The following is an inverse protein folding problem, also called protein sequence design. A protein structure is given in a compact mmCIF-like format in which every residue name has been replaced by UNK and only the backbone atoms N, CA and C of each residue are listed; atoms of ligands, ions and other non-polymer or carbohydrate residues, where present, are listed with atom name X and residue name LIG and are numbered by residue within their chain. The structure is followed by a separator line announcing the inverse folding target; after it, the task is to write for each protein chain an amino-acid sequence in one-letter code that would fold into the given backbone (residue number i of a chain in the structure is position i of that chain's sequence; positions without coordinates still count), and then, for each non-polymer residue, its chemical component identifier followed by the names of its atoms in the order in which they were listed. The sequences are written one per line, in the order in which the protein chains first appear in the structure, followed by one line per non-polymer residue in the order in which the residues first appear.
data_IF_105445835009
#
_entry.id   IF_105445835009
#
_cell.length_a   1.000
_cell.length_b   1.000
_cell.length_c   1.000
_cell.angle_alpha   90.00
_cell.angle_beta   90.00
_cell.angle_gamma   90.00
#
_symmetry.space_group_name_H-M   'P 1'
#
loop_
_entity.id
_entity.type
_entity.pdbx_description
1 polymer ?
#
# COMPACT_ATOMS: atom_id res chain seq x y z
N UNK A 1 50.27 -13.69 -85.05
CA UNK A 1 50.85 -12.87 -84.01
C UNK A 1 50.25 -12.77 -83.42
N UNK A 2 49.89 -13.65 -81.74
CA UNK A 2 49.25 -13.61 -80.80
C UNK A 2 50.00 -13.30 -79.80
N UNK A 3 49.08 -12.80 -79.14
CA UNK A 3 49.38 -12.15 -77.45
C UNK A 3 48.85 -12.68 -76.58
N UNK A 4 49.05 -13.81 -75.73
CA UNK A 4 48.49 -14.09 -74.75
C UNK A 4 48.51 -13.35 -73.12
N UNK A 5 47.63 -12.85 -72.73
CA UNK A 5 48.03 -11.83 -71.45
C UNK A 5 47.41 -13.16 -70.98
N UNK A 6 48.40 -13.24 -69.46
CA UNK A 6 48.46 -13.56 -68.26
C UNK A 6 47.48 -12.75 -67.10
N UNK A 7 47.03 -13.54 -66.74
CA UNK A 7 46.20 -13.23 -65.94
C UNK A 7 46.22 -13.64 -64.75
N UNK A 8 46.83 -12.88 -63.72
CA UNK A 8 47.05 -13.39 -62.15
C UNK A 8 45.79 -13.16 -61.36
N UNK A 9 45.38 -13.97 -60.57
CA UNK A 9 44.03 -14.31 -59.85
C UNK A 9 45.33 -13.96 -58.37
N UNK A 10 44.57 -12.79 -57.85
CA UNK A 10 45.08 -12.54 -56.40
C UNK A 10 43.97 -12.85 -55.52
N UNK A 11 44.21 -13.86 -54.45
CA UNK A 11 43.11 -14.21 -53.53
C UNK A 11 43.34 -13.27 -52.31
N UNK A 12 42.03 -12.38 -52.12
CA UNK A 12 42.55 -11.66 -51.41
C UNK A 12 41.58 -12.52 -49.88
N UNK A 13 42.53 -13.08 -48.99
CA UNK A 13 41.53 -13.46 -47.60
C UNK A 13 40.74 -12.24 -46.67
N UNK A 14 39.75 -12.10 -46.70
CA UNK A 14 38.85 -11.26 -45.66
C UNK A 14 38.59 -11.82 -44.12
N UNK A 15 39.75 -11.57 -43.54
CA UNK A 15 39.76 -11.59 -42.11
C UNK A 15 38.52 -10.82 -41.46
N UNK A 16 37.25 -11.49 -41.29
CA UNK A 16 36.53 -11.10 -40.64
C UNK A 16 36.30 -11.10 -39.95
N UNK A 17 37.09 -9.73 -38.89
CA UNK A 17 36.89 -9.61 -37.01
C UNK A 17 35.14 -9.59 -36.87
N UNK A 18 34.86 -10.68 -36.26
CA UNK A 18 33.70 -10.60 -35.26
C UNK A 18 33.62 -9.55 -34.39
N UNK A 19 33.87 -8.23 -34.58
CA UNK A 19 33.39 -7.29 -33.71
C UNK A 19 32.04 -8.01 -32.50
N UNK A 20 32.37 -9.12 -31.68
CA UNK A 20 31.69 -9.48 -30.54
C UNK A 20 30.92 -7.86 -29.69
N UNK A 21 29.51 -7.81 -30.29
CA UNK A 21 28.69 -6.87 -29.60
C UNK A 21 28.58 -7.20 -28.16
N UNK A 22 29.65 -5.87 -27.50
CA UNK A 22 29.43 -6.04 -26.09
C UNK A 22 27.50 -6.00 -25.78
N UNK A 23 27.40 -6.25 -24.34
CA UNK A 23 25.96 -6.39 -24.40
C UNK A 23 25.45 -4.72 -23.63
N UNK A 24 25.04 -4.01 -24.69
CA UNK A 24 24.46 -2.21 -24.18
C UNK A 24 24.43 -2.53 -22.73
N UNK A 25 25.15 -2.08 -21.94
CA UNK A 25 25.06 -1.68 -20.90
C UNK A 25 23.54 -0.27 -20.75
N UNK A 26 22.21 -0.74 -20.49
CA UNK A 26 21.21 -0.09 -20.10
C UNK A 26 21.58 0.94 -19.32
N UNK A 27 21.36 1.71 -19.91
CA UNK A 27 21.40 3.06 -18.64
C UNK A 27 21.02 2.68 -17.25
N UNK A 28 20.96 3.49 -16.53
CA UNK A 28 20.65 3.72 -15.40
C UNK A 28 18.91 4.22 -15.39
N UNK A 29 18.16 3.92 -14.59
CA UNK A 29 16.56 4.18 -15.07
C UNK A 29 16.14 5.22 -13.57
N UNK A 30 15.86 6.17 -13.73
CA UNK A 30 15.31 6.64 -12.51
C UNK A 30 13.89 6.86 -12.45
N UNK A 31 13.36 6.48 -11.72
CA UNK A 31 11.99 6.54 -11.45
C UNK A 31 11.76 8.12 -10.33
N UNK A 32 10.50 8.35 -10.83
CA UNK A 32 10.02 9.54 -10.01
C UNK A 32 8.91 8.55 -8.87
N UNK A 33 9.13 9.12 -7.53
CA UNK A 33 8.45 8.40 -6.29
C UNK A 33 7.73 9.40 -5.90
N UNK A 34 6.54 8.87 -5.06
CA UNK A 34 5.78 9.28 -4.19
C UNK A 34 5.30 8.84 -3.12
N UNK A 35 5.04 9.76 -2.08
CA UNK A 35 4.43 8.69 -1.15
C UNK A 35 2.75 9.65 -1.09
N UNK A 36 1.99 8.91 -0.16
CA UNK A 36 0.26 9.52 0.20
C UNK A 36 0.34 9.52 1.43
N UNK A 37 1.87 9.59 2.09
CA UNK A 37 1.95 10.24 3.14
C UNK A 37 3.32 11.28 3.38
N UNK A 38 2.93 12.06 4.63
CA UNK A 38 4.10 12.91 4.61
C UNK A 38 5.30 12.42 4.67
N UNK A 39 6.56 13.01 4.45
CA UNK A 39 7.78 12.58 4.41
C UNK A 39 8.04 12.62 5.92
N UNK A 40 8.74 11.57 6.35
CA UNK A 40 9.27 11.46 7.68
C UNK A 40 8.47 11.02 8.49
N UNK A 41 7.00 10.70 8.43
CA UNK A 41 5.76 10.69 8.93
C UNK A 41 5.85 9.17 9.32
N UNK A 42 5.20 8.66 10.54
CA UNK A 42 5.03 6.85 10.77
C UNK A 42 4.72 6.37 9.60
N UNK A 43 3.45 6.68 8.98
CA UNK A 43 3.17 5.67 7.65
C UNK A 43 3.91 6.10 6.68
N UNK A 44 4.52 7.66 6.35
CA UNK A 44 5.57 7.18 5.04
C UNK A 44 6.84 6.98 5.15
N UNK A 45 7.67 6.58 6.73
CA UNK A 45 8.98 6.19 6.55
C UNK A 45 9.28 4.67 5.55
N UNK A 46 7.66 3.63 6.11
CA UNK A 46 8.19 2.24 4.95
C UNK A 46 8.09 2.05 3.82
N UNK A 47 7.59 3.04 3.12
CA UNK A 47 7.88 3.46 1.48
C UNK A 47 9.46 4.01 1.56
N UNK A 48 10.25 4.94 2.09
CA UNK A 48 11.16 5.72 2.11
C UNK A 48 12.02 4.25 2.54
N UNK A 49 12.15 3.66 3.25
CA UNK A 49 12.63 2.81 3.65
C UNK A 49 12.88 1.87 2.33
N UNK A 50 11.77 1.27 2.19
CA UNK A 50 12.02 0.50 0.38
C UNK A 50 12.67 0.88 -1.19
N UNK A 51 12.20 2.36 -0.71
CA UNK A 51 13.30 4.09 -1.47
C UNK A 51 15.00 3.20 -1.31
N UNK A 52 14.74 3.17 -0.04
CA UNK A 52 16.31 3.37 -0.28
C UNK A 52 16.95 2.05 -0.38
N UNK A 53 15.96 0.97 -0.22
CA UNK A 53 17.27 -0.07 -0.21
C UNK A 53 17.29 -0.46 -1.96
N UNK A 54 15.80 -0.24 -2.72
CA UNK A 54 16.25 0.07 -3.84
C UNK A 54 17.03 0.70 -4.73
N UNK A 55 17.04 1.83 -3.97
CA UNK A 55 18.50 2.65 -4.60
C UNK A 55 19.86 2.21 -4.53
N UNK A 56 19.90 1.19 -2.88
CA UNK A 56 21.05 0.95 -2.85
C UNK A 56 21.31 -0.12 -4.01
N UNK A 57 20.87 -1.41 -4.16
CA UNK A 57 21.09 -2.55 -4.79
C UNK A 57 20.85 -2.28 -5.88
N UNK A 58 20.04 -1.19 -6.63
CA UNK A 58 20.13 -0.20 -8.00
C UNK A 58 20.79 0.22 -8.46
N UNK A 59 22.27 0.66 -7.75
CA UNK A 59 23.19 1.63 -7.99
C UNK A 59 23.83 1.00 -9.42
N UNK A 60 23.46 2.00 -10.46
CA UNK A 60 23.74 2.10 -11.90
C UNK A 60 22.73 1.08 -12.99
N UNK A 61 21.91 0.34 -12.19
CA UNK A 61 20.83 -0.10 -13.08
C UNK A 61 19.46 0.71 -12.56
N UNK A 62 18.61 0.65 -11.77
CA UNK A 62 17.62 1.54 -11.31
C UNK A 62 17.30 2.40 -9.98
N UNK A 63 16.73 3.89 -9.99
CA UNK A 63 16.88 4.41 -8.79
C UNK A 63 15.46 5.29 -8.72
N UNK A 64 14.93 5.73 -7.64
CA UNK A 64 13.91 5.96 -7.33
C UNK A 64 13.89 7.45 -6.51
N UNK A 65 13.76 8.24 -7.07
CA UNK A 65 13.85 9.84 -6.83
C UNK A 65 13.08 10.09 -6.21
N UNK A 66 12.93 10.89 -4.89
CA UNK A 66 11.52 10.88 -3.71
C UNK A 66 11.10 12.00 -4.46
N UNK A 67 10.31 12.38 -4.97
CA UNK A 67 9.23 13.83 -5.05
C UNK A 67 8.40 14.38 -4.43
N UNK A 68 8.41 13.38 -3.49
CA UNK A 68 7.62 14.36 -2.18
C UNK A 68 6.37 13.86 -1.55
N UNK A 69 5.91 13.36 -0.07
CA UNK A 69 4.75 12.96 0.08
C UNK A 69 3.35 14.08 0.30
N UNK A 70 2.46 13.28 0.49
CA UNK A 70 1.04 14.10 0.52
C UNK A 70 0.71 14.86 2.03
N UNK A 71 -0.16 15.96 2.26
CA UNK A 71 -0.30 16.70 1.18
C UNK A 71 0.54 17.83 1.10
N UNK A 72 2.13 17.52 0.92
CA UNK A 72 2.30 18.92 0.20
C UNK A 72 2.56 18.71 -1.09
N UNK A 73 2.63 17.86 -1.89
CA UNK A 73 2.40 17.55 -3.38
C UNK A 73 1.25 16.95 -3.88
N UNK A 74 0.28 17.53 -2.93
CA UNK A 74 -1.15 17.49 -3.11
C UNK A 74 -2.26 16.23 -2.16
N UNK A 75 -3.34 16.22 -2.36
CA UNK A 75 -4.46 15.07 -2.09
C UNK A 75 -3.75 13.74 -2.03
N UNK A 76 -3.84 13.01 -1.16
CA UNK A 76 -3.27 11.67 -1.28
C UNK A 76 -4.68 10.57 -2.04
N UNK A 77 -6.22 11.26 -2.00
CA UNK A 77 -6.63 10.16 -2.86
C UNK A 77 -6.30 10.49 -4.56
N UNK A 78 -5.80 11.81 -4.74
CA UNK A 78 -5.38 11.79 -6.37
C UNK A 78 -3.99 11.23 -6.33
N UNK A 79 -3.30 10.79 -6.00
CA UNK A 79 -1.74 10.51 -6.28
C UNK A 79 -1.68 9.04 -6.71
N UNK A 80 -2.46 8.54 -6.92
CA UNK A 80 -2.39 7.20 -7.66
C UNK A 80 -3.26 7.69 -9.04
N UNK A 81 -4.38 8.10 -9.42
CA UNK A 81 -4.68 8.91 -10.41
C UNK A 81 -3.52 9.75 -11.52
N UNK A 82 -3.01 10.64 -10.63
CA UNK A 82 -1.80 11.26 -11.12
C UNK A 82 -0.76 10.19 -11.92
N UNK A 83 -0.47 8.98 -10.63
CA UNK A 83 0.61 8.22 -10.89
C UNK A 83 0.17 7.61 -12.41
N UNK A 84 -1.28 7.23 -12.56
CA UNK A 84 -1.56 6.03 -13.51
C UNK A 84 -1.56 7.26 -15.24
N UNK A 85 -1.54 8.57 -15.40
CA UNK A 85 -1.50 9.22 -16.05
C UNK A 85 -0.04 9.45 -16.16
N UNK A 86 0.66 9.45 -15.56
CA UNK A 86 2.38 9.26 -15.50
C UNK A 86 3.33 10.46 -15.04
N UNK A 87 2.34 11.15 -14.34
CA UNK A 87 3.14 12.26 -13.40
C UNK A 87 3.52 11.90 -11.98
N UNK A 88 3.60 10.47 -11.76
CA UNK A 88 4.83 9.80 -11.29
C UNK A 88 5.08 8.60 -11.46
N UNK A 89 6.05 7.78 -11.62
CA UNK A 89 7.00 6.50 -11.87
C UNK A 89 5.81 5.50 -11.10
N UNK A 90 6.43 6.12 -9.81
CA UNK A 90 6.12 4.79 -8.46
C UNK A 90 5.43 5.40 -7.45
N UNK A 91 4.65 4.73 -6.45
CA UNK A 91 4.06 5.17 -5.17
C UNK A 91 3.79 3.99 -4.10
N UNK A 92 3.64 4.89 -3.07
CA UNK A 92 3.73 3.97 -1.76
C UNK A 92 2.38 4.59 -1.67
N UNK A 93 1.18 3.72 -1.60
CA UNK A 93 0.09 4.21 -1.03
C UNK A 93 -0.77 2.97 -0.17
N UNK A 94 -1.64 3.42 0.61
CA UNK A 94 -2.93 2.59 1.08
C UNK A 94 -3.82 2.36 -0.04
N UNK A 95 -4.49 1.36 0.17
CA UNK A 95 -5.86 0.72 -0.79
C UNK A 95 -6.88 1.97 -0.63
N UNK A 96 -7.53 2.34 0.72
CA UNK A 96 -7.99 3.79 1.13
C UNK A 96 -7.87 4.89 0.05
N UNK A 97 -7.04 5.02 -0.49
CA UNK A 97 -6.35 6.59 -1.27
C UNK A 97 -6.60 6.19 -3.05
N UNK A 98 -5.96 4.67 -2.99
CA UNK A 98 -6.43 4.57 -4.51
C UNK A 98 -7.62 3.90 -5.13
N UNK A 99 -8.80 3.48 -4.01
CA UNK A 99 -9.74 2.87 -4.46
C UNK A 99 -10.89 3.67 -5.41
N UNK A 100 -10.70 5.04 -5.80
CA UNK A 100 -11.31 5.77 -6.46
C UNK A 100 -10.84 5.38 -8.30
N UNK A 101 -9.64 4.84 -8.18
CA UNK A 101 -8.58 4.49 -9.40
C UNK A 101 -9.50 2.80 -9.35
N UNK A 102 -9.23 2.26 -9.00
CA UNK A 102 -9.56 0.52 -8.30
C UNK A 102 -10.17 0.43 -7.51
N UNK A 103 -11.28 0.54 -7.59
CA UNK A 103 -12.68 0.10 -6.49
C UNK A 103 -12.41 -1.15 -6.13
N UNK A 104 -12.47 -2.22 -6.56
CA UNK A 104 -12.05 -3.51 -6.27
C UNK A 104 -10.83 -3.44 -5.34
N UNK A 105 -9.74 -2.65 -4.73
CA UNK A 105 -8.62 -2.33 -4.57
C UNK A 105 -9.47 -2.84 -2.66
N UNK A 106 -10.23 -2.56 -2.60
CA UNK A 106 -10.79 -2.61 -1.53
C UNK A 106 -10.97 -3.83 -0.81
N UNK A 107 -10.79 -5.17 -1.19
CA UNK A 107 -10.75 -6.29 -1.09
C UNK A 107 -9.45 -6.47 0.16
N UNK A 108 -8.30 -5.89 -0.48
CA UNK A 108 -6.75 -5.81 0.18
C UNK A 108 -7.13 -5.74 1.34
N UNK A 109 -7.87 -4.66 2.65
CA UNK A 109 -8.09 -4.78 3.37
C UNK A 109 -9.19 -6.03 4.53
N UNK A 110 -9.48 -6.94 3.40
CA UNK A 110 -10.66 -8.22 3.74
C UNK A 110 -10.16 -9.20 3.83
N UNK A 111 -8.91 -9.72 3.66
CA UNK A 111 -7.64 -10.81 3.65
C UNK A 111 -7.66 -11.83 5.08
N UNK A 112 -8.28 -12.81 5.00
CA UNK A 112 -8.28 -13.99 6.07
C UNK A 112 -7.40 -14.92 6.13
N UNK A 113 -6.26 -14.26 5.36
CA UNK A 113 -4.78 -15.19 4.57
C UNK A 113 -3.68 -14.26 4.89
N UNK A 114 -2.46 -15.40 4.79
CA UNK A 114 -1.20 -14.13 5.14
C UNK A 114 -1.23 -13.81 3.46
N UNK A 115 -0.39 -13.03 3.55
CA UNK A 115 0.11 -12.35 2.07
C UNK A 115 0.61 -13.13 1.18
N UNK A 116 1.58 -14.15 1.52
CA UNK A 116 2.27 -15.45 1.07
C UNK A 116 0.97 -16.80 0.18
N UNK A 117 0.09 -16.95 1.07
CA UNK A 117 -0.89 -17.64 1.03
C UNK A 117 -1.93 -17.07 -0.66
N UNK A 118 -2.16 -15.96 -0.07
CA UNK A 118 -2.97 -14.64 -1.45
C UNK A 118 -2.48 -14.88 -2.60
N UNK A 119 -0.84 -14.62 -2.53
CA UNK A 119 -0.16 -14.96 -3.81
C UNK A 119 -0.08 -16.25 -4.45
N UNK A 120 0.07 -17.41 -3.70
CA UNK A 120 0.13 -18.80 -3.88
C UNK A 120 -1.23 -19.26 -4.50
N UNK A 121 -2.63 -18.48 -3.89
CA UNK A 121 -3.97 -18.75 -4.51
C UNK A 121 -4.25 -17.74 -5.23
N UNK A 122 -3.46 -16.99 -6.00
CA UNK A 122 -3.66 -16.30 -7.11
C UNK A 122 -4.22 -15.37 -7.20
N UNK A 123 -4.57 -14.23 -5.74
CA UNK A 123 -5.29 -13.44 -5.47
C UNK A 123 -4.72 -12.32 -5.68
N UNK A 124 -3.39 -12.16 -5.51
CA UNK A 124 -3.08 -11.20 -5.62
C UNK A 124 -2.56 -10.87 -7.37
N UNK A 125 -2.58 -12.25 -8.51
CA UNK A 125 -2.53 -11.80 -9.29
C UNK A 125 -3.82 -11.46 -9.74
N UNK A 126 -4.78 -11.48 -9.42
CA UNK A 126 -6.12 -11.35 -9.98
C UNK A 126 -6.41 -9.69 -9.55
N UNK A 127 -6.00 -9.35 -8.48
CA UNK A 127 -6.04 -8.01 -7.98
C UNK A 127 -4.91 -7.21 -9.44
N UNK A 128 -4.08 -7.43 -9.17
CA UNK A 128 -2.95 -6.95 -10.57
C UNK A 128 -3.68 -6.77 -11.81
N UNK A 129 -4.29 -8.07 -12.11
CA UNK A 129 -5.39 -8.25 -13.64
C UNK A 129 -5.81 -6.94 -13.60
N UNK A 130 -6.66 -6.55 -12.57
CA UNK A 130 -7.71 -5.49 -12.05
C UNK A 130 -7.03 -4.02 -12.61
N UNK A 131 -5.67 -4.04 -11.94
CA UNK A 131 -5.39 -2.87 -11.80
C UNK A 131 -4.42 -2.41 -12.82
N UNK A 132 -4.22 -3.35 -13.83
CA UNK A 132 -3.28 -3.38 -14.67
C UNK A 132 -4.20 -2.61 -15.85
N UNK A 133 -5.57 -2.98 -15.91
CA UNK A 133 -6.51 -2.14 -16.51
C UNK A 133 -6.73 -1.18 -16.80
N UNK A 134 -5.90 -0.53 -15.36
CA UNK A 134 -6.35 1.01 -15.16
C UNK A 134 -4.98 1.80 -15.00
N UNK A 135 -3.99 0.76 -15.98
CA UNK A 135 -2.51 1.30 -16.27
C UNK A 135 -1.57 1.48 -14.94
N UNK A 136 -1.92 0.83 -14.21
CA UNK A 136 -1.02 0.57 -12.64
C UNK A 136 -1.01 -0.96 -12.57
N UNK A 137 0.72 -1.08 -12.63
CA UNK A 137 1.26 -2.32 -12.08
C UNK A 137 1.52 -2.33 -10.44
N UNK A 138 1.37 -3.50 -9.65
CA UNK A 138 1.44 -3.86 -8.35
C UNK A 138 2.81 -4.79 -8.18
N UNK A 139 3.37 -3.85 -7.23
CA UNK A 139 4.70 -4.80 -7.02
C UNK A 139 4.30 -5.48 -5.90
N UNK A 140 4.16 -5.30 -4.26
CA UNK A 140 4.23 -5.64 -3.08
C UNK A 140 3.49 -4.94 -1.99
N UNK A 141 2.91 -5.44 -1.17
CA UNK A 141 2.70 -4.99 0.32
C UNK A 141 3.78 -4.95 0.70
N UNK A 142 4.58 -3.69 1.29
CA UNK A 142 5.55 -2.95 1.05
C UNK A 142 5.86 -2.98 2.91
N UNK A 143 4.23 -3.03 3.53
CA UNK A 143 4.33 -2.77 5.13
C UNK A 143 2.74 -3.22 5.85
N UNK A 144 2.64 -3.52 6.52
CA UNK A 144 0.93 -4.04 7.45
C UNK A 144 0.96 -3.50 8.53
N UNK A 145 0.34 -2.43 9.46
CA UNK A 145 -0.13 -1.41 10.16
C UNK A 145 -0.89 -2.40 11.48
N UNK A 146 -0.85 -3.92 10.58
CA UNK A 146 -2.15 -4.43 11.49
C UNK A 146 -3.32 -4.11 11.34
N UNK A 147 -4.16 -4.18 12.43
CA UNK A 147 -5.58 -4.23 12.31
C UNK A 147 -5.96 -2.45 12.26
N UNK A 148 -7.11 -2.34 11.63
CA UNK A 148 -7.38 -0.40 12.73
C UNK A 148 -8.19 -1.02 13.50
N UNK A 149 -8.52 0.27 14.50
CA UNK A 149 -9.15 0.55 15.77
C UNK A 149 -10.17 1.58 15.38
N UNK A 150 -11.05 1.68 16.16
CA UNK A 150 -11.24 3.06 16.95
C UNK A 150 -10.86 3.42 17.98
N UNK A 151 -10.50 4.70 17.95
CA UNK A 151 -10.09 5.62 18.89
C UNK A 151 -10.71 6.84 18.95
N UNK A 152 -10.68 6.96 20.44
CA UNK A 152 -11.59 7.88 21.10
C UNK A 152 -11.36 9.08 22.26
N UNK A 153 -11.85 9.87 22.18
CA UNK A 153 -11.46 10.92 23.00
C UNK A 153 -12.57 10.64 24.56
N UNK A 154 -13.31 10.01 24.60
CA UNK A 154 -14.76 9.80 25.47
C UNK A 154 -14.48 8.12 25.50
N UNK A 155 -15.08 6.96 26.77
CA UNK A 155 -15.73 5.70 26.42
C UNK A 155 -17.08 5.76 25.34
N UNK A 156 -17.13 4.50 25.21
CA UNK A 156 -18.36 3.91 24.99
C UNK A 156 -18.73 2.50 25.72
N UNK A 157 -19.91 2.67 25.88
CA UNK A 157 -20.58 1.08 26.62
C UNK A 157 -20.39 0.13 25.60
N UNK A 158 -20.48 -0.26 24.40
CA UNK A 158 -20.78 -1.03 23.26
C UNK A 158 -20.23 -1.04 21.52
N UNK A 159 -20.71 -1.69 21.05
CA UNK A 159 -20.60 -1.48 19.83
C UNK A 159 -21.61 -0.44 18.66
N UNK A 160 -22.65 0.38 19.46
CA UNK A 160 -23.60 0.98 18.87
C UNK A 160 -22.61 2.41 18.91
N UNK A 161 -22.37 3.29 17.87
CA UNK A 161 -21.71 4.04 17.49
C UNK A 161 -22.76 5.76 17.34
N UNK A 162 -23.93 5.29 17.36
CA UNK A 162 -25.14 5.93 17.40
C UNK A 162 -24.70 7.28 18.15
N UNK A 163 -25.02 8.73 17.80
CA UNK A 163 -24.43 9.79 18.78
C UNK A 163 -22.62 10.07 18.09
N UNK A 164 -21.93 9.62 17.98
CA UNK A 164 -20.89 9.44 17.68
C UNK A 164 -20.33 10.44 16.46
N UNK A 165 -19.75 11.43 15.86
CA UNK A 165 -18.94 12.04 14.80
C UNK A 165 -17.95 11.84 14.88
N UNK A 166 -17.08 10.81 13.84
CA UNK A 166 -15.90 10.35 13.71
C UNK A 166 -15.29 10.63 12.39
N UNK A 167 -14.08 10.96 12.85
CA UNK A 167 -13.02 10.86 11.60
C UNK A 167 -12.80 9.48 10.69
N UNK A 168 -12.91 9.89 9.10
CA UNK A 168 -12.97 8.26 8.48
C UNK A 168 -11.88 8.84 7.50
N UNK A 169 -11.31 7.52 7.39
CA UNK A 169 -10.74 7.44 6.12
C UNK A 169 -11.90 6.57 4.92
N UNK A 170 -11.71 6.42 3.50
CA UNK A 170 -12.36 5.52 2.83
C UNK A 170 -12.54 4.18 3.01
N UNK A 171 -11.58 3.34 3.89
CA UNK A 171 -11.15 2.18 4.00
C UNK A 171 -12.45 1.95 5.00
N UNK A 172 -12.80 2.66 6.10
CA UNK A 172 -13.68 2.20 7.22
C UNK A 172 -15.29 2.84 7.33
N UNK A 173 -15.21 3.84 6.47
CA UNK A 173 -16.53 4.69 6.09
C UNK A 173 -18.01 3.75 6.34
N UNK A 174 -18.23 3.35 5.32
CA UNK A 174 -18.70 2.25 5.42
C UNK A 174 -19.57 1.29 6.81
N UNK A 175 -18.03 0.83 7.38
CA UNK A 175 -18.38 0.12 8.63
C UNK A 175 -18.90 1.08 10.07
N UNK A 176 -18.42 2.30 9.97
CA UNK A 176 -18.64 2.93 10.90
C UNK A 176 -19.76 4.05 11.16
N UNK A 177 -20.29 3.72 9.89
CA UNK A 177 -21.67 4.35 9.55
C UNK A 177 -22.73 3.51 9.30
N UNK A 178 -22.43 2.16 9.32
CA UNK A 178 -23.55 1.01 9.55
C UNK A 178 -23.74 0.35 11.56
N UNK A 179 -22.60 1.22 12.12
CA UNK A 179 -22.49 0.91 12.87
C UNK A 179 -23.72 1.74 14.10
N UNK A 180 -23.78 3.21 13.13
CA UNK A 180 -24.50 4.45 13.47
C UNK A 180 -23.89 5.59 13.51
N UNK A 181 -22.31 6.18 13.39
CA UNK A 181 -22.01 6.86 13.49
C UNK A 181 -22.40 7.55 12.59
N UNK A 182 -22.09 9.18 12.19
CA UNK A 182 -22.30 10.38 11.71
C UNK A 182 -20.44 10.11 11.32
N UNK A 183 -20.09 10.37 10.10
CA UNK A 183 -18.79 10.19 9.65
C UNK A 183 -18.45 12.05 8.74
N UNK A 184 -16.98 12.08 9.23
CA UNK A 184 -16.27 13.33 8.74
C UNK A 184 -14.99 12.65 7.44
N UNK A 185 -14.91 12.45 6.19
CA UNK A 185 -13.74 12.17 5.48
C UNK A 185 -12.41 13.18 5.65
N UNK A 186 -11.44 12.73 6.08
CA UNK A 186 -10.40 13.60 5.61
C UNK A 186 -9.03 12.94 5.88
N UNK A 187 -7.78 13.42 5.63
CA UNK A 187 -6.57 12.92 5.55
C UNK A 187 -5.99 12.87 7.17
N UNK A 188 -5.08 12.39 7.44
CA UNK A 188 -4.32 12.36 8.62
C UNK A 188 -4.04 13.40 9.42
N UNK A 189 -3.14 14.40 8.55
CA UNK A 189 -2.87 15.77 8.90
C UNK A 189 -4.12 16.87 9.77
N UNK A 190 -5.24 16.82 9.22
CA UNK A 190 -6.63 16.92 10.19
C UNK A 190 -7.00 16.33 10.92
N UNK A 191 -6.42 14.96 11.87
CA UNK A 191 -6.57 14.34 12.62
C UNK A 191 -6.75 14.98 14.06
N UNK A 192 -5.39 15.18 14.52
CA UNK A 192 -5.22 16.13 15.46
C UNK A 192 -6.21 17.36 15.99
N UNK A 193 -6.77 18.53 15.06
CA UNK A 193 -7.31 19.59 14.81
C UNK A 193 -8.85 19.36 14.90
N UNK A 194 -8.93 18.10 13.79
CA UNK A 194 -10.53 17.42 14.61
C UNK A 194 -11.00 16.95 15.73
N UNK A 195 -10.20 16.68 16.83
CA UNK A 195 -10.12 16.06 17.83
C UNK A 195 -10.03 17.41 18.84
N UNK A 196 -9.13 17.93 18.51
CA UNK A 196 -9.06 19.18 19.76
C UNK A 196 -9.99 19.78 19.85
N UNK A 197 -10.60 20.43 18.71
CA UNK A 197 -11.58 21.35 18.83
C UNK A 197 -12.72 20.82 18.60
N UNK A 198 -13.03 19.19 18.75
CA UNK A 198 -14.41 18.49 19.77
C UNK A 198 -14.91 18.24 18.06
N UNK A 199 -15.00 18.73 16.86
CA UNK A 199 -15.15 18.25 15.44
C UNK A 199 -15.46 17.15 15.52
N UNK A 200 -14.77 16.18 15.73
CA UNK A 200 -15.07 14.67 16.07
C UNK A 200 -14.77 13.99 17.42
N UNK A 201 -15.65 12.78 17.65
CA UNK A 201 -15.31 12.03 19.20
C UNK A 201 -14.17 10.96 19.15
N UNK A 202 -13.58 10.92 17.75
CA UNK A 202 -13.06 9.57 17.39
C UNK A 202 -12.37 9.67 15.95
N UNK A 203 -11.49 8.52 15.72
CA UNK A 203 -11.01 8.15 14.46
C UNK A 203 -10.67 6.83 14.46
N UNK A 204 -10.60 6.25 13.27
CA UNK A 204 -10.32 4.72 12.65
C UNK A 204 -8.37 4.96 12.58
N UNK A 205 -7.88 4.15 13.47
CA UNK A 205 -6.20 4.19 12.98
C UNK A 205 -5.75 2.72 13.05
N UNK A 206 -5.02 2.26 12.68
CA UNK A 206 -4.31 0.99 13.19
C UNK A 206 -3.08 1.37 14.72
N UNK A 207 -3.29 0.21 15.31
CA UNK A 207 -2.01 0.24 16.56
C UNK A 207 -1.04 0.76 15.70
N UNK A 208 -0.49 0.41 15.14
CA UNK A 208 1.08 0.88 14.66
C UNK A 208 1.06 2.12 13.63
N UNK A 209 2.47 2.42 13.22
CA UNK A 209 2.07 4.18 12.58
C UNK A 209 1.01 5.37 12.89
N UNK A 210 0.84 4.91 14.27
CA UNK A 210 0.24 5.83 15.75
C UNK A 210 0.88 7.27 15.73
N UNK A 211 0.23 8.92 15.73
CA UNK A 211 1.13 9.48 15.46
C UNK A 211 1.52 10.17 16.73
N UNK A 212 2.20 10.52 17.23
CA UNK A 212 2.57 10.46 18.62
C UNK A 212 1.69 11.62 19.24
N UNK A 213 1.83 13.18 18.51
CA UNK A 213 0.74 14.41 19.16
C UNK A 213 -0.39 13.64 19.09
N UNK A 214 -1.02 12.47 18.90
CA UNK A 214 -2.45 12.55 18.86
C UNK A 214 -2.64 11.89 20.58
N UNK A 215 -1.45 11.54 21.09
CA UNK A 215 -2.37 11.20 22.65
C UNK A 215 -2.45 11.96 23.28
N UNK A 216 -2.73 13.52 23.44
CA UNK A 216 -3.00 14.53 24.17
C UNK A 216 -4.59 14.97 23.88
N UNK A 217 -5.30 14.31 22.96
CA UNK A 217 -6.34 14.35 22.44
C UNK A 217 -7.19 12.81 22.56
N UNK A 218 -6.85 11.98 22.65
CA UNK A 218 -6.75 10.39 22.30
C UNK A 218 -6.95 9.64 23.76
N UNK A 219 -7.83 9.38 23.87
CA UNK A 219 -8.15 8.54 25.24
C UNK A 219 -8.48 7.11 25.71
N UNK A 220 -9.14 6.49 24.55
CA UNK A 220 -9.50 5.30 24.23
C UNK A 220 -9.03 4.72 22.84
N UNK A 221 -8.61 3.38 23.11
CA UNK A 221 -8.76 2.46 22.09
C UNK A 221 -9.90 1.10 22.20
N UNK A 222 -10.03 0.93 21.18
CA UNK A 222 -11.46 -0.03 21.02
C UNK A 222 -11.05 -1.06 20.42
N UNK A 223 -10.86 -2.54 21.38
CA UNK A 223 -10.53 -3.85 20.79
C UNK A 223 -12.10 -4.68 20.68
N UNK A 224 -12.04 -5.21 19.82
CA UNK A 224 -10.95 -6.09 18.85
C UNK A 224 -10.85 -5.05 17.89
N UNK A 225 -9.54 -4.82 16.67
CA UNK A 225 -9.23 -4.24 16.18
C UNK A 225 -10.44 -4.84 14.50
N UNK A 226 -10.00 -4.48 13.65
CA UNK A 226 -11.15 -5.11 12.11
C UNK A 226 -10.45 -4.23 11.31
N UNK A 227 -10.55 -5.17 9.74
CA UNK A 227 -9.56 -5.07 8.67
C UNK A 227 -8.49 -4.87 8.61
N UNK A 228 -7.68 -5.04 7.52
CA UNK A 228 -5.60 -4.75 7.95
C UNK A 228 -5.42 -3.55 7.07
N UNK A 229 -4.29 -2.85 7.52
CA UNK A 229 -4.07 -1.19 7.09
C UNK A 229 -2.20 -1.83 6.50
N UNK A 230 -3.07 -1.71 5.33
CA UNK A 230 -1.66 -2.58 4.43
C UNK A 230 -1.25 -1.40 3.12
N UNK A 231 0.00 -1.15 3.35
CA UNK A 231 0.52 -0.30 2.46
C UNK A 231 1.26 -1.16 1.19
N UNK A 232 0.99 -0.22 0.18
CA UNK A 232 1.50 -1.15 -1.03
C UNK A 232 2.51 -0.23 -2.35
N UNK A 233 3.22 -1.15 -2.65
CA UNK A 233 3.98 -0.24 -4.17
C UNK A 233 2.97 -0.93 -4.83
N UNK A 234 2.49 0.70 -5.83
CA UNK A 234 2.80 1.15 -6.99
C UNK A 234 3.14 1.39 -8.49
N UNK A 235 3.53 0.80 -8.99
CA UNK A 235 4.12 1.75 -10.71
C UNK A 235 3.26 2.06 -11.60
N UNK A 236 3.15 2.79 -12.72
CA UNK A 236 2.61 3.45 -13.89
C UNK A 236 2.98 2.08 -15.04
N UNK A 237 2.37 1.53 -15.15
CA UNK A 237 1.93 0.67 -16.00
C UNK A 237 2.75 0.57 -17.17
N UNK A 238 3.13 1.75 -17.78
CA UNK A 238 3.34 1.75 -19.34
C UNK A 238 4.98 2.21 -18.48
N UNK A 239 5.21 2.84 -17.88
CA UNK A 239 6.49 3.15 -17.16
C UNK A 239 7.36 1.79 -16.65
N UNK A 240 6.85 0.76 -15.92
CA UNK A 240 6.91 -0.69 -15.76
C UNK A 240 7.25 -1.07 -16.70
N UNK A 241 6.40 -1.45 -17.75
CA UNK A 241 6.64 -1.98 -19.15
C UNK A 241 8.09 -1.61 -19.74
N UNK A 242 8.83 -0.11 -20.00
CA UNK A 242 9.73 0.27 -20.56
C UNK A 242 10.89 -0.37 -19.35
N UNK A 243 11.10 -0.40 -18.76
CA UNK A 243 11.93 -0.87 -17.44
C UNK A 243 12.63 -2.37 -18.80
N UNK A 244 13.27 -2.63 -17.92
CA UNK A 244 14.27 -3.98 -18.64
C UNK A 244 14.15 -5.09 -17.28
N UNK A 245 14.26 -6.54 -17.63
CA UNK A 245 14.20 -7.26 -16.59
C UNK A 245 15.32 -7.05 -15.14
N UNK A 246 16.27 -6.26 -15.73
CA UNK A 246 16.96 -6.32 -14.44
C UNK A 246 16.72 -5.51 -13.32
N UNK A 247 16.08 -4.41 -14.00
CA UNK A 247 15.36 -3.09 -13.19
C UNK A 247 14.37 -3.67 -12.79
N UNK A 248 13.55 -4.04 -13.32
CA UNK A 248 11.87 -4.81 -12.55
C UNK A 248 12.74 -5.65 -11.55
N UNK A 249 13.41 -6.82 -11.93
CA UNK A 249 13.75 -7.71 -10.86
C UNK A 249 14.39 -7.27 -9.33
N UNK A 250 14.94 -5.85 -9.35
CA UNK A 250 15.63 -5.41 -8.37
C UNK A 250 14.33 -4.75 -7.61
N UNK A 251 13.14 -3.89 -8.16
CA UNK A 251 12.07 -4.06 -7.66
C UNK A 251 11.63 -4.70 -7.05
N UNK A 252 11.18 -5.46 -7.35
CA UNK A 252 10.34 -6.89 -7.46
C UNK A 252 10.93 -7.64 -5.63
N UNK A 253 12.35 -7.74 -6.16
CA UNK A 253 12.82 -8.44 -5.42
C UNK A 253 12.52 -7.89 -3.58
N UNK A 254 12.73 -6.35 -3.95
CA UNK A 254 12.70 -5.80 -2.73
C UNK A 254 11.99 -5.69 -1.90
N UNK A 255 10.66 -5.53 -2.86
CA UNK A 255 9.42 -5.16 -2.29
C UNK A 255 8.79 -6.81 -2.46
N UNK A 256 9.20 -8.05 -2.49
CA UNK A 256 8.84 -8.95 -1.89
C UNK A 256 9.50 -9.14 -0.30
N UNK A 257 10.64 -8.91 -0.01
CA UNK A 257 11.03 -9.18 0.88
C UNK A 257 10.68 -8.32 1.73
N UNK A 258 10.29 -6.92 1.69
CA UNK A 258 9.56 -6.01 2.39
C UNK A 258 7.73 -6.62 2.98
N UNK A 259 7.14 -7.01 1.77
CA UNK A 259 6.24 -8.32 2.30
C UNK A 259 6.33 -9.05 2.76
N UNK A 260 7.11 -10.10 3.09
CA UNK A 260 7.63 -10.91 3.63
C UNK A 260 8.04 -10.79 5.28
N UNK A 261 8.46 -9.62 5.62
CA UNK A 261 8.64 -8.46 6.71
C UNK A 261 7.82 -8.49 7.79
N UNK A 262 6.38 -7.83 6.76
CA UNK A 262 5.27 -7.10 7.45
C UNK A 262 4.30 -8.01 7.11
N UNK A 263 4.26 -9.76 7.46
CA UNK A 263 3.54 -10.61 7.74
C UNK A 263 3.41 -10.01 9.17
N UNK A 264 1.90 -9.70 9.33
CA UNK A 264 1.18 -9.32 11.22
C UNK A 264 1.71 -10.58 12.30
N UNK A 265 1.73 -12.29 12.12
CA UNK A 265 2.36 -12.69 12.90
C UNK A 265 3.81 -12.73 12.75
N UNK A 266 4.56 -12.21 12.27
CA UNK A 266 5.90 -12.14 12.55
C UNK A 266 6.41 -11.81 13.65
N UNK A 267 7.41 -12.22 14.21
CA UNK A 267 8.34 -11.70 15.76
C UNK A 267 8.76 -10.25 15.28
N UNK A 268 9.06 -9.97 14.50
CA UNK A 268 9.16 -8.79 14.41
C UNK A 268 8.16 -7.49 14.35
N UNK A 269 7.08 -8.03 13.54
CA UNK A 269 5.76 -7.19 14.26
C UNK A 269 5.02 -7.17 15.66
N UNK A 270 5.30 -8.42 16.13
CA UNK A 270 4.82 -8.40 17.11
C UNK A 270 5.60 -7.74 18.68
N UNK A 271 6.96 -7.78 18.49
CA UNK A 271 7.83 -6.72 18.98
C UNK A 271 7.23 -5.52 19.38
N UNK A 272 7.46 -4.87 17.73
CA UNK A 272 6.73 -3.44 17.43
C UNK A 272 5.39 -3.35 18.39
N UNK A 273 4.54 -4.02 18.06
CA UNK A 273 3.08 -3.87 18.24
C UNK A 273 3.24 -3.73 19.82
N UNK A 274 4.06 -4.66 20.56
CA UNK A 274 3.85 -4.66 22.39
C UNK A 274 4.77 -3.36 22.59
N UNK A 275 5.82 -2.88 22.40
CA UNK A 275 6.25 -1.81 21.90
C UNK A 275 5.41 -0.75 22.22
N UNK A 276 4.91 -0.66 21.35
CA UNK A 276 3.93 0.56 20.90
C UNK A 276 2.70 0.64 22.14
N UNK A 277 2.00 -0.56 22.35
CA UNK A 277 1.34 -0.72 23.02
C UNK A 277 1.57 -0.45 24.64
N UNK A 278 2.70 -0.70 25.44
CA UNK A 278 3.43 -0.21 26.45
C UNK A 278 3.05 1.15 26.09
N UNK A 279 3.65 1.93 25.10
CA UNK A 279 4.03 3.47 24.94
C UNK A 279 2.80 3.78 24.96
N UNK A 280 1.58 3.58 24.63
CA UNK A 280 0.19 4.28 24.42
C UNK A 280 -0.27 4.51 25.83
N UNK A 281 -0.02 3.12 27.19
CA UNK A 281 -0.22 3.03 27.78
C UNK A 281 0.03 3.90 28.76
N UNK A 282 1.49 3.89 28.87
CA UNK A 282 2.22 4.87 30.02
C UNK A 282 1.92 6.40 29.85
N UNK A 283 1.04 6.54 28.80
CA UNK A 283 0.16 7.78 28.06
C UNK A 283 -1.26 8.07 28.82
N UNK A 284 -1.13 6.83 29.62
CA UNK A 284 -2.77 6.82 30.24
C UNK A 284 -4.06 6.67 29.21
N UNK A 285 -3.39 5.97 27.80
CA UNK A 285 -4.26 5.49 26.69
C UNK A 285 -5.02 3.68 27.92
N UNK A 286 -6.49 4.19 27.26
CA UNK A 286 -7.25 2.36 28.06
C UNK A 286 -7.93 2.26 27.21
N UNK A 287 -7.56 1.03 27.08
CA UNK A 287 -8.53 -0.20 26.17
C UNK A 287 -9.78 -0.39 26.29
N UNK A 288 -10.59 -0.40 25.52
CA UNK A 288 -12.27 -0.71 25.52
C UNK A 288 -11.98 -2.12 24.77
N UNK A 289 -12.64 -3.54 25.21
CA UNK A 289 -12.38 -4.62 24.95
C UNK A 289 -14.16 -5.28 25.11
N UNK A 290 -14.14 -5.39 23.71
CA UNK A 290 -16.08 -5.99 23.55
C UNK A 290 -15.81 -7.31 23.63
N UNK A 291 -16.69 -8.24 24.26
CA UNK A 291 -16.50 -9.42 24.14
C UNK A 291 -17.91 -10.30 24.22
N UNK A 292 -18.05 -11.39 24.19
CA UNK A 292 -19.48 -11.73 23.91
C UNK A 292 -20.30 -11.40 22.96
N UNK A 293 -21.30 -11.26 23.05
CA UNK A 293 -22.15 -10.39 22.37
C UNK A 293 -21.96 -9.41 21.19
N UNK A 294 -21.32 -8.31 21.98
CA UNK A 294 -20.49 -7.63 21.48
C UNK A 294 -19.48 -7.37 20.66
N UNK A 295 -18.78 -8.41 21.26
CA UNK A 295 -17.74 -8.61 20.12
C UNK A 295 -18.05 -9.21 18.96
N UNK A 296 -19.19 -10.12 18.79
CA UNK A 296 -19.57 -10.64 17.68
C UNK A 296 -20.41 -10.01 16.58
N UNK A 297 -20.98 -8.61 17.33
CA UNK A 297 -21.66 -7.67 16.66
C UNK A 297 -20.37 -6.92 15.81
N UNK A 298 -19.54 -6.43 16.77
CA UNK A 298 -18.59 -5.35 15.91
C UNK A 298 -17.97 -6.46 14.73
N UNK A 299 -17.58 -7.21 15.02
CA UNK A 299 -16.52 -8.49 13.43
C UNK A 299 -17.57 -8.27 12.47
N UNK A 300 -18.77 -8.75 13.05
CA UNK A 300 -19.75 -8.69 11.89
C UNK A 300 -19.75 -8.46 10.80
N UNK A 301 -20.33 -6.66 12.06
CA UNK A 301 -20.80 -5.55 11.21
C UNK A 301 -19.81 -5.14 10.47
N UNK A 302 -18.11 -5.01 11.03
CA UNK A 302 -17.14 -4.76 9.79
C UNK A 302 -16.92 -5.96 8.74
N UNK A 303 -16.72 -7.48 9.17
CA UNK A 303 -16.99 -8.15 7.78
C UNK A 303 -18.05 -8.25 6.59
N UNK A 304 -19.08 -7.49 7.12
CA UNK A 304 -20.47 -7.29 6.53
C UNK A 304 -20.42 -6.19 5.75
N UNK A 305 -20.35 -5.08 6.23
CA UNK A 305 -20.23 -3.79 5.19
C UNK A 305 -18.74 -3.56 5.07
N UNK A 306 -17.74 -4.32 4.87
CA UNK A 306 -16.37 -4.44 3.96
C UNK A 306 -16.98 -5.08 2.38
N UNK A 307 -17.67 -6.50 2.81
CA UNK A 307 -18.07 -6.87 1.69
C UNK A 307 -19.22 -6.46 0.96
N UNK A 308 -20.09 -5.85 1.72
CA UNK A 308 -21.18 -5.40 0.61
C UNK A 308 -20.48 -4.10 0.38
N UNK A 309 -19.46 -2.89 0.53
CA UNK A 309 -18.59 -1.95 -0.63
C UNK A 309 -17.99 -2.48 -1.15
N UNK A 310 -17.27 -4.00 -1.49
CA UNK A 310 -16.55 -4.73 -2.38
C UNK A 310 -17.66 -4.85 -3.46
N UNK A 311 -18.77 -5.44 -2.98
CA UNK A 311 -19.73 -5.95 -3.66
C UNK A 311 -20.02 -4.40 -4.83
N UNK A 312 -20.49 -3.54 -3.92
CA UNK A 312 -21.47 -2.31 -4.71
C UNK A 312 -20.49 -1.78 -5.35
N UNK A 313 -18.98 -1.83 -5.44
CA UNK A 313 -17.72 -1.31 -5.57
C UNK A 313 -17.44 -2.30 -7.17
N UNK A 314 -17.03 -3.17 -7.27
CA UNK A 314 -16.95 -4.38 -7.78
C UNK A 314 -17.36 -5.39 -8.61
N UNK A 315 -19.02 -4.86 -8.61
CA UNK A 315 -19.82 -5.94 -8.90
C UNK A 315 -19.99 -7.04 -9.95
N UNK A 316 -18.69 -6.98 -10.76
CA UNK A 316 -18.55 -7.92 -11.40
C UNK A 316 -17.53 -8.82 -11.02
N UNK A 317 -16.54 -8.76 -10.16
CA UNK A 317 -15.75 -9.42 -9.64
C UNK A 317 -15.75 -10.01 -7.73
N UNK A 318 -16.59 -9.38 -6.99
CA UNK A 318 -16.84 -9.32 -5.87
C UNK A 318 -16.46 -10.60 -5.28
N UNK A 319 -17.67 -11.51 -6.34
CA UNK A 319 -17.62 -13.50 -5.73
C UNK A 319 -16.54 -13.54 -5.98
N UNK A 320 -15.31 -13.64 -6.98
CA UNK A 320 -13.92 -14.06 -6.88
C UNK A 320 -13.31 -13.62 -6.01
N UNK A 321 -13.05 -12.24 -5.25
CA UNK A 321 -12.52 -11.52 -4.94
C UNK A 321 -12.62 -12.00 -3.86
N UNK A 322 -14.21 -12.76 -3.52
CA UNK A 322 -14.61 -13.31 -1.45
C UNK A 322 -13.80 -14.55 -1.74
N UNK A 323 -14.15 -15.23 -2.47
CA UNK A 323 -13.45 -16.14 -3.18
C UNK A 323 -11.65 -16.38 -2.68
N UNK A 324 -10.87 -16.00 -2.92
CA UNK A 324 -9.72 -15.69 -3.17
C UNK A 324 -8.99 -15.31 -1.73
N UNK A 325 -9.86 -14.29 -1.04
CA UNK A 325 -9.60 -13.48 0.15
C UNK A 325 -10.10 -14.25 1.40
N UNK A 326 -11.17 -14.81 0.90
CA UNK A 326 -11.39 -15.89 2.49
C UNK A 326 -11.48 -17.41 3.05
N UNK A 327 -11.86 -17.52 3.86
CA UNK A 327 -11.41 -18.64 4.66
C UNK A 327 -13.09 -19.49 4.75
#
# INVERSE_FOLDING_TARGET
MDFKKLILAAAGAAVATGLGAAPAVSAEATLRGASCFPIGSPPGRPFEALVKEVNKRGKGVVQIKMVGGAPAIGSPFTLTQKMSRGAYDVVGCTEGYFGNVMPAAAVLRMQEYSFAELRRRGAIAYVEKLLNRKGIHYVARHHDFGPFHLWLSKPIKGPDLTGLHLRVSPVYTAFFTAMGATTQRSNIAQVYTYMENGTVQGYGWPALGWVPSWVKVTKYRVEPGFYHSSLHTIVNLRKWKSLTTAQQDIITQVGLEFERKAETDSPGFQALLKKQNAWTASKGMKVITFTGADRAKWLKGAKDAGWAQVKKRAPRDWRKLKQLFTK
#
